data_IF_154501284058
#
_entry.id   IF_154501284058
#
_cell.length_a   1.000
_cell.length_b   1.000
_cell.length_c   1.000
_cell.angle_alpha   90.00
_cell.angle_beta   90.00
_cell.angle_gamma   90.00
#
_symmetry.space_group_name_H-M   'P 1'
#
loop_
_entity.id
_entity.type
_entity.pdbx_description
1 polymer ?
#
# COMPACT_ATOMS: atom_id res chain seq x y z
N UNK A 1 -1.31 -9.86 -30.24
CA UNK A 1 -0.10 -9.53 -30.10
C UNK A 1 0.05 -8.02 -29.03
N UNK A 2 -0.01 -7.64 -28.28
CA UNK A 2 -0.25 -6.32 -27.68
C UNK A 2 1.50 -6.10 -27.21
N UNK A 3 2.05 -5.26 -28.38
CA UNK A 3 3.17 -4.69 -28.15
C UNK A 3 3.96 -4.35 -27.00
N UNK A 4 4.67 -4.30 -25.97
CA UNK A 4 4.86 -4.34 -24.78
C UNK A 4 5.81 -3.06 -25.21
N UNK A 5 5.32 -1.61 -25.58
CA UNK A 5 5.88 -1.17 -25.39
C UNK A 5 7.42 -0.30 -24.50
N UNK A 6 8.05 -0.12 -25.05
CA UNK A 6 9.65 -0.09 -24.29
C UNK A 6 9.26 0.86 -23.42
N UNK A 7 9.67 0.43 -22.41
CA UNK A 7 9.47 1.71 -21.30
C UNK A 7 10.65 2.77 -21.13
N UNK A 8 9.95 3.86 -21.25
CA UNK A 8 10.45 5.18 -21.31
C UNK A 8 11.81 4.90 -20.02
N UNK A 9 13.04 5.49 -20.41
CA UNK A 9 14.12 5.78 -19.37
C UNK A 9 13.19 6.15 -18.17
N UNK A 10 13.44 5.55 -16.96
CA UNK A 10 12.94 6.66 -15.52
C UNK A 10 14.18 7.11 -14.88
N UNK A 11 14.07 8.52 -15.60
CA UNK A 11 14.68 9.57 -15.28
C UNK A 11 15.47 9.29 -13.44
N UNK A 12 15.87 8.87 -13.04
CA UNK A 12 16.38 8.89 -11.81
C UNK A 12 16.60 10.28 -10.82
N UNK A 13 15.75 10.06 -9.78
CA UNK A 13 16.12 11.63 -8.62
C UNK A 13 17.69 11.39 -8.57
N UNK A 14 18.44 13.22 -8.77
CA UNK A 14 19.53 13.36 -8.24
C UNK A 14 19.89 12.95 -7.36
N UNK A 15 21.05 12.07 -6.83
CA UNK A 15 21.74 11.42 -5.61
C UNK A 15 21.14 9.87 -5.61
N UNK A 16 20.18 9.33 -6.18
CA UNK A 16 20.16 7.90 -6.21
C UNK A 16 21.04 7.05 -6.28
N UNK A 17 21.83 5.89 -5.40
CA UNK A 17 22.53 5.34 -6.00
C UNK A 17 23.07 4.44 -6.91
N UNK A 18 24.20 3.79 -7.65
CA UNK A 18 24.15 2.74 -8.92
C UNK A 18 23.21 1.74 -7.92
N UNK A 19 23.72 1.11 -6.62
CA UNK A 19 23.62 -0.05 -6.51
C UNK A 19 21.44 -0.31 -6.11
N UNK A 20 21.39 0.98 -5.68
CA UNK A 20 19.58 1.44 -5.36
C UNK A 20 18.96 1.12 -6.88
N UNK A 21 19.59 1.68 -7.82
CA UNK A 21 18.97 1.93 -8.86
C UNK A 21 18.93 -0.02 -9.90
N UNK A 22 20.50 -0.76 -9.86
CA UNK A 22 20.00 -1.85 -9.85
C UNK A 22 19.52 -2.58 -9.07
N UNK A 23 19.32 -2.31 -8.03
CA UNK A 23 17.88 -3.44 -7.41
C UNK A 23 16.67 -2.71 -7.63
N UNK A 24 16.30 -1.78 -7.73
CA UNK A 24 15.03 -1.56 -8.62
C UNK A 24 14.50 -1.79 -9.94
N UNK A 25 15.50 -2.14 -10.45
CA UNK A 25 15.58 -2.80 -12.24
C UNK A 25 15.52 -4.29 -11.81
N UNK A 26 16.05 -4.82 -11.00
CA UNK A 26 16.17 -6.15 -10.63
C UNK A 26 14.57 -7.01 -9.68
N UNK A 27 13.92 -5.95 -9.07
CA UNK A 27 12.68 -6.04 -8.87
C UNK A 27 11.56 -5.66 -9.40
N UNK A 28 11.60 -4.47 -10.54
CA UNK A 28 10.94 -4.88 -11.48
C UNK A 28 10.73 -5.93 -12.69
N UNK A 29 11.78 -6.14 -12.99
CA UNK A 29 12.00 -7.23 -14.31
C UNK A 29 11.22 -9.02 -13.26
N UNK A 30 11.49 -9.12 -12.08
CA UNK A 30 10.80 -9.68 -10.83
C UNK A 30 9.29 -10.01 -10.95
N UNK A 31 8.68 -8.54 -10.76
CA UNK A 31 7.31 -7.98 -11.14
C UNK A 31 6.95 -8.44 -12.54
N UNK A 32 7.47 -7.76 -13.43
CA UNK A 32 7.16 -8.16 -14.87
C UNK A 32 6.62 -9.64 -15.15
N UNK A 33 7.99 -10.73 -14.72
CA UNK A 33 7.57 -12.05 -14.66
C UNK A 33 6.93 -12.85 -14.28
N UNK A 34 5.74 -11.47 -13.09
CA UNK A 34 4.67 -12.39 -12.67
C UNK A 34 3.25 -11.97 -13.31
N UNK A 35 2.86 -11.57 -14.60
CA UNK A 35 2.39 -11.35 -15.46
C UNK A 35 1.27 -12.64 -15.52
N UNK A 36 0.02 -12.07 -15.46
CA UNK A 36 -1.33 -12.74 -15.89
C UNK A 36 -2.23 -12.71 -16.14
N UNK A 37 -2.60 -12.58 -17.88
CA UNK A 37 -3.75 -12.75 -18.28
C UNK A 37 -5.22 -12.66 -17.32
N UNK A 38 -5.29 -13.99 -16.33
CA UNK A 38 -6.20 -14.55 -15.75
C UNK A 38 -6.36 -13.39 -14.59
N UNK A 39 -5.33 -12.79 -14.12
CA UNK A 39 -5.40 -12.08 -12.87
C UNK A 39 -6.05 -10.55 -13.70
N UNK A 40 -6.20 -10.23 -14.49
CA UNK A 40 -6.39 -9.07 -15.60
C UNK A 40 -7.79 -9.20 -15.57
N UNK A 41 -8.25 -10.05 -16.34
CA UNK A 41 -9.41 -11.01 -16.94
C UNK A 41 -10.77 -10.89 -15.41
N UNK A 42 -9.84 -11.12 -14.62
CA UNK A 42 -10.61 -11.19 -13.28
C UNK A 42 -10.94 -9.55 -12.95
N UNK A 43 -9.80 -8.45 -12.74
CA UNK A 43 -9.89 -7.38 -12.09
C UNK A 43 -10.73 -6.20 -13.55
N UNK A 44 -10.91 -6.60 -14.32
CA UNK A 44 -12.04 -6.47 -15.69
C UNK A 44 -13.23 -6.64 -15.41
N UNK A 45 -13.46 -8.01 -14.97
CA UNK A 45 -14.80 -8.30 -15.02
C UNK A 45 -15.39 -7.92 -13.64
N UNK A 46 -14.41 -7.12 -12.74
CA UNK A 46 -15.37 -6.25 -11.68
C UNK A 46 -15.64 -4.66 -11.68
N UNK A 47 -14.80 -4.61 -12.76
CA UNK A 47 -15.68 -3.16 -13.56
C UNK A 47 -14.32 -2.34 -13.47
N UNK A 48 -12.89 -2.45 -12.97
CA UNK A 48 -11.89 -1.84 -12.67
C UNK A 48 -10.69 -1.88 -13.54
N UNK A 49 -9.88 -0.38 -13.99
CA UNK A 49 -9.92 -0.67 -14.97
C UNK A 49 -8.09 -1.20 -15.26
N UNK A 50 -7.61 -1.61 -15.97
CA UNK A 50 -6.79 -2.92 -15.97
C UNK A 50 -5.64 -2.21 -16.99
N UNK A 51 -5.78 -1.06 -17.71
CA UNK A 51 -4.82 -0.31 -18.35
C UNK A 51 -3.21 0.24 -17.62
N UNK A 52 -2.29 -0.22 -17.96
CA UNK A 52 -1.41 0.16 -17.62
C UNK A 52 -0.71 -0.95 -16.11
N UNK A 53 -1.62 -2.08 -15.77
CA UNK A 53 -1.73 -3.17 -14.44
C UNK A 53 -1.03 -4.35 -15.55
N UNK A 54 0.27 -5.37 -15.15
CA UNK A 54 0.33 -6.51 -15.47
C UNK A 54 -0.28 -7.95 -14.82
N UNK A 55 -1.07 -7.47 -13.91
CA UNK A 55 -2.63 -8.45 -13.50
C UNK A 55 -1.06 -9.34 -12.54
N UNK A 56 -0.33 -9.06 -11.80
CA UNK A 56 0.57 -9.94 -11.25
C UNK A 56 -0.69 -10.65 -10.01
N UNK A 57 -0.47 -11.62 -9.82
CA UNK A 57 -1.08 -11.90 -8.41
C UNK A 57 -0.55 -11.29 -7.30
N UNK A 58 -1.16 -11.58 -5.98
CA UNK A 58 -0.71 -10.52 -4.68
C UNK A 58 -0.08 -11.63 -4.35
N UNK A 59 -0.20 -12.66 -4.08
CA UNK A 59 0.76 -13.85 -3.35
C UNK A 59 2.20 -13.52 -4.62
N UNK A 60 2.11 -13.73 -5.78
CA UNK A 60 3.37 -13.50 -6.19
C UNK A 60 4.72 -12.58 -6.36
N UNK A 61 3.81 -10.88 -5.89
CA UNK A 61 4.43 -9.87 -5.53
C UNK A 61 5.12 -10.13 -4.04
N UNK A 62 4.03 -10.46 -3.07
CA UNK A 62 4.52 -10.89 -1.78
C UNK A 62 5.97 -11.65 -1.99
N UNK A 63 5.90 -12.86 -2.66
CA UNK A 63 7.60 -13.61 -3.03
C UNK A 63 8.27 -12.97 -3.73
N UNK A 64 8.05 -12.01 -4.52
CA UNK A 64 8.90 -11.48 -5.17
C UNK A 64 9.81 -10.25 -3.81
N UNK A 65 8.25 -9.84 -2.92
CA UNK A 65 9.28 -8.47 -2.28
C UNK A 65 9.88 -9.47 -0.76
N UNK A 66 9.45 -10.63 -0.92
CA UNK A 66 10.52 -11.30 0.54
C UNK A 66 12.22 -11.98 0.21
N UNK A 67 12.23 -12.17 -1.34
CA UNK A 67 13.51 -11.91 -1.50
C UNK A 67 14.33 -10.40 -0.92
N UNK A 68 14.05 -9.59 -0.91
CA UNK A 68 14.87 -8.19 -0.37
C UNK A 68 14.37 -7.79 0.95
N UNK A 69 15.64 -7.02 0.99
CA UNK A 69 16.07 -6.43 2.52
C UNK A 69 14.92 -5.28 2.50
N UNK A 70 14.65 -4.32 3.93
CA UNK A 70 13.78 -3.48 3.18
C UNK A 70 14.49 -2.11 2.95
N UNK A 71 13.70 -1.28 1.77
CA UNK A 71 15.03 -0.25 1.30
C UNK A 71 13.79 0.77 1.03
N UNK A 72 13.75 1.81 2.15
CA UNK A 72 12.89 3.28 1.97
C UNK A 72 12.85 3.80 0.74
N UNK A 73 14.31 3.85 -0.17
CA UNK A 73 15.00 4.17 -1.24
C UNK A 73 14.47 3.35 -2.64
N UNK A 74 14.56 2.35 -2.11
CA UNK A 74 14.47 1.11 -2.99
C UNK A 74 12.44 1.19 -3.42
N UNK A 75 11.79 1.19 -2.72
CA UNK A 75 10.68 1.33 -2.01
C UNK A 75 10.26 2.73 -2.64
N UNK A 76 10.61 3.71 -2.26
CA UNK A 76 10.44 4.80 -2.75
C UNK A 76 10.19 5.03 -4.50
N UNK A 77 11.51 4.29 -5.30
CA UNK A 77 11.72 4.11 -6.46
C UNK A 77 10.36 3.80 -7.20
N UNK A 78 9.86 2.69 -6.57
CA UNK A 78 8.61 1.59 -6.75
C UNK A 78 7.42 2.60 -7.03
N UNK A 79 7.05 3.02 -5.91
CA UNK A 79 6.05 3.73 -5.42
C UNK A 79 5.40 5.43 -6.73
N UNK A 80 6.87 5.92 -6.82
CA UNK A 80 6.63 6.69 -7.96
C UNK A 80 6.53 5.78 -9.30
N UNK A 81 6.57 4.94 -9.85
CA UNK A 81 6.09 3.94 -10.59
C UNK A 81 4.56 4.45 -11.11
N UNK A 82 3.64 4.50 -10.00
CA UNK A 82 2.28 4.83 -9.67
C UNK A 82 1.47 3.79 -10.23
N UNK A 83 1.72 2.26 -10.15
CA UNK A 83 1.15 1.46 -11.13
C UNK A 83 0.97 0.37 -9.79
N UNK A 84 0.13 -0.10 -9.85
CA UNK A 84 -0.37 -1.49 -8.97
C UNK A 84 0.79 -2.40 -8.01
N UNK A 85 1.22 -2.99 -9.25
CA UNK A 85 2.15 -3.76 -8.75
C UNK A 85 3.20 -3.37 -8.11
N UNK A 86 4.61 -2.53 -8.31
CA UNK A 86 5.26 -1.77 -8.27
C UNK A 86 5.28 -1.05 -6.99
N UNK A 87 3.49 -0.23 -6.37
CA UNK A 87 3.07 0.01 -5.37
C UNK A 87 2.79 -0.98 -4.70
N UNK A 88 2.46 -2.15 -4.78
CA UNK A 88 2.05 -3.52 -3.42
C UNK A 88 3.85 -3.73 -3.19
N UNK A 89 4.90 -3.75 -3.93
CA UNK A 89 6.05 -4.39 -3.46
C UNK A 89 6.40 -3.17 -2.83
N UNK A 90 6.14 -2.10 -3.29
CA UNK A 90 6.92 -1.12 -2.23
C UNK A 90 6.58 -0.79 -1.27
N UNK A 91 5.06 -1.58 -0.43
CA UNK A 91 4.32 -1.39 0.42
C UNK A 91 4.99 -2.31 1.77
N UNK A 92 6.05 -3.33 1.04
CA UNK A 92 6.44 -4.13 1.68
C UNK A 92 7.77 -4.07 1.97
N UNK A 93 8.62 -3.57 1.20
CA UNK A 93 9.82 -3.08 1.11
C UNK A 93 10.22 -1.47 2.13
N UNK A 94 9.14 -0.80 2.00
CA UNK A 94 8.99 0.19 3.07
C UNK A 94 9.52 -0.06 4.22
N UNK A 95 10.79 0.79 5.10
CA UNK A 95 10.96 0.52 6.21
C UNK A 95 10.23 0.92 7.56
N UNK A 96 9.68 0.75 8.68
CA UNK A 96 9.06 0.72 9.83
C UNK A 96 9.28 1.51 10.71
N UNK A 97 10.29 2.67 10.64
CA UNK A 97 10.49 4.29 11.16
C UNK A 97 10.34 5.10 10.41
N UNK A 98 9.77 4.98 9.03
CA UNK A 98 9.47 6.68 8.58
C UNK A 98 8.76 7.03 9.36
N UNK A 99 9.08 8.47 9.09
CA UNK A 99 8.47 9.68 9.58
C UNK A 99 6.95 9.95 8.84
N UNK A 100 5.89 10.48 10.20
CA UNK A 100 4.79 10.78 9.83
C UNK A 100 4.71 11.74 8.43
N UNK A 101 5.48 12.13 8.09
CA UNK A 101 5.20 13.66 7.29
C UNK A 101 5.98 12.65 5.86
N UNK A 102 6.67 11.99 5.66
CA UNK A 102 6.47 11.08 4.72
C UNK A 102 6.15 10.23 4.05
N UNK A 103 5.27 9.50 5.28
CA UNK A 103 4.10 8.78 5.04
C UNK A 103 2.69 9.48 4.11
N UNK A 104 2.84 10.92 4.92
CA UNK A 104 1.57 11.46 4.52
C UNK A 104 1.90 12.28 3.35
N UNK A 105 3.33 12.33 2.71
CA UNK A 105 3.64 13.07 1.56
C UNK A 105 3.26 11.62 0.35
N UNK A 106 3.90 10.65 0.27
CA UNK A 106 3.29 9.45 -0.21
C UNK A 106 2.14 8.54 -0.54
N UNK A 107 1.11 8.77 0.68
CA UNK A 107 -0.37 7.96 0.15
C UNK A 107 -0.98 8.84 -0.58
N UNK A 108 -0.75 9.97 -0.56
CA UNK A 108 -2.15 10.48 -1.82
C UNK A 108 -1.58 10.07 -2.84
N UNK A 109 -0.12 10.02 -3.70
CA UNK A 109 0.15 9.19 -4.76
C UNK A 109 0.10 7.41 -5.40
N UNK A 110 -0.77 7.30 -4.07
CA UNK A 110 -1.16 5.74 -4.74
C UNK A 110 -1.98 5.64 -5.35
N UNK A 111 -1.82 4.76 -6.54
CA UNK A 111 -2.80 4.52 -7.62
C UNK A 111 -4.23 4.11 -7.61
N UNK A 112 -4.64 3.83 -6.73
CA UNK A 112 -5.78 3.40 -6.19
C UNK A 112 -5.65 2.78 -4.84
N UNK A 113 -7.42 3.09 -4.58
CA UNK A 113 -7.89 2.78 -2.91
C UNK A 113 -7.47 1.39 -2.28
N UNK A 114 -7.45 0.21 -3.49
CA UNK A 114 -6.75 -1.66 -3.37
C UNK A 114 -5.28 -0.94 -2.42
N UNK A 115 -4.68 -0.10 -3.39
CA UNK A 115 -3.15 -0.11 -2.78
C UNK A 115 -2.69 0.57 -1.39
N UNK A 116 -3.91 1.71 -1.01
CA UNK A 116 -4.32 2.17 0.12
C UNK A 116 -4.48 0.89 1.13
N UNK A 117 -5.64 0.39 0.54
CA UNK A 117 -5.83 -0.80 1.59
C UNK A 117 -4.55 -1.79 2.03
N UNK A 118 -3.77 -2.28 1.16
CA UNK A 118 -2.72 -2.83 1.29
C UNK A 118 -1.17 -2.04 1.86
N UNK A 119 -1.60 -1.04 2.08
CA UNK A 119 -0.50 -0.19 2.40
C UNK A 119 -0.94 -0.37 3.85
N UNK A 120 -2.13 0.12 4.12
CA UNK A 120 -2.78 0.24 5.24
C UNK A 120 -2.50 -0.88 6.25
N UNK A 121 -2.75 -2.29 5.57
CA UNK A 121 -2.21 -3.30 6.23
C UNK A 121 -1.05 -4.10 6.53
N UNK A 122 -0.33 -3.66 5.28
CA UNK A 122 1.21 -4.50 5.39
C UNK A 122 2.16 -3.41 5.82
N UNK A 123 2.30 -2.28 6.00
CA UNK A 123 3.13 -1.38 6.11
C UNK A 123 2.82 -0.20 7.22
N UNK A 124 1.82 0.36 7.26
CA UNK A 124 1.48 1.40 8.42
C UNK A 124 0.95 1.08 9.57
N UNK A 125 0.54 -0.13 9.78
CA UNK A 125 0.22 -0.75 11.34
C UNK A 125 1.52 -1.44 11.55
N UNK A 126 2.38 -1.67 10.81
CA UNK A 126 3.56 -1.37 11.49
C UNK A 126 4.24 -0.65 11.82
N UNK A 127 4.31 0.60 11.59
CA UNK A 127 5.19 1.58 11.54
C UNK A 127 5.48 2.05 12.92
N UNK A 128 6.21 2.12 13.43
CA UNK A 128 6.76 2.80 15.07
C UNK A 128 6.04 4.41 15.53
N UNK A 129 6.18 5.37 14.18
CA UNK A 129 4.88 6.31 14.78
C UNK A 129 3.22 6.17 13.99
N UNK A 130 2.90 5.22 14.29
CA UNK A 130 1.30 4.50 13.96
C UNK A 130 0.74 5.59 14.20
N UNK A 131 0.53 5.46 16.13
CA UNK A 131 -0.46 6.06 17.10
C UNK A 131 -0.16 7.89 16.59
N UNK A 132 1.16 8.12 16.43
CA UNK A 132 1.27 9.72 15.66
C UNK A 132 0.20 10.14 14.38
N UNK A 133 0.78 9.04 13.64
CA UNK A 133 0.20 9.11 12.18
C UNK A 133 -1.37 9.24 12.55
N UNK A 134 -2.27 8.52 13.06
CA UNK A 134 -3.32 8.64 13.45
C UNK A 134 -3.74 10.12 14.30
N UNK A 135 -3.00 10.16 14.58
CA UNK A 135 -3.65 11.63 15.36
C UNK A 135 -3.11 12.83 14.96
N UNK A 136 -2.44 13.39 14.10
CA UNK A 136 -2.23 13.89 12.69
C UNK A 136 -3.42 13.25 11.31
N UNK A 137 -3.43 12.46 11.26
CA UNK A 137 -4.55 12.49 9.62
C UNK A 137 -6.15 12.26 10.20
N UNK A 138 -5.76 12.33 11.63
CA UNK A 138 -7.41 11.98 12.47
C UNK A 138 -8.63 12.67 11.29
N UNK A 139 -8.32 13.91 11.00
CA UNK A 139 -9.31 14.80 10.09
C UNK A 139 -9.05 14.85 8.84
N UNK A 140 -8.33 13.94 8.52
CA UNK A 140 -7.70 13.94 6.50
C UNK A 140 -8.95 13.85 6.15
N UNK A 141 -9.26 14.43 4.94
CA UNK A 141 -10.00 15.07 3.53
C UNK A 141 -9.96 13.91 2.44
N UNK A 142 -8.54 14.01 2.59
CA UNK A 142 -7.70 13.00 1.43
C UNK A 142 -8.44 11.29 1.65
N UNK A 143 -8.77 10.92 0.57
CA UNK A 143 -9.49 9.82 0.37
C UNK A 143 -8.85 9.00 0.58
N UNK A 144 -7.17 8.77 -0.30
CA UNK A 144 -6.10 7.97 0.09
C UNK A 144 -5.66 7.59 0.87
N UNK A 145 -5.58 8.69 2.14
CA UNK A 145 -4.99 8.85 3.26
C UNK A 145 -6.01 7.72 4.20
N UNK A 146 -7.08 8.81 4.21
CA UNK A 146 -8.11 7.50 4.56
C UNK A 146 -8.42 5.91 4.73
N UNK A 147 -8.23 5.82 3.53
CA UNK A 147 -8.25 4.52 3.14
C UNK A 147 -7.57 3.79 3.77
N UNK A 148 -6.65 4.22 3.53
CA UNK A 148 -4.57 3.35 4.50
C UNK A 148 -4.92 3.42 5.74
N UNK A 149 -5.42 4.64 6.43
CA UNK A 149 -5.90 4.53 7.91
C UNK A 149 -7.12 3.56 8.32
N UNK A 150 -7.57 3.58 7.60
CA UNK A 150 -8.87 2.45 8.00
C UNK A 150 -8.24 0.73 8.15
N UNK A 151 -7.44 0.70 7.08
CA UNK A 151 -7.19 -0.63 6.74
C UNK A 151 -5.86 -0.89 7.74
N UNK A 152 -5.46 0.14 7.84
CA UNK A 152 -3.99 -0.15 9.36
C UNK A 152 -4.69 -0.14 10.12
N UNK A 153 -6.08 0.44 10.93
CA UNK A 153 -6.37 0.43 12.07
C UNK A 153 -6.86 -0.86 12.57
N UNK A 154 -8.02 -1.45 11.54
CA UNK A 154 -8.28 -3.33 11.55
C UNK A 154 -7.11 -3.74 11.54
N UNK A 155 -6.09 -3.55 10.78
CA UNK A 155 -4.98 -4.41 11.12
C UNK A 155 -4.21 -4.70 12.36
N UNK A 156 -4.53 -3.08 13.22
CA UNK A 156 -3.87 -2.98 14.47
C UNK A 156 -4.56 -3.54 15.44
N UNK A 157 -6.11 -3.42 15.21
CA UNK A 157 -6.73 -4.02 16.71
C UNK A 157 -6.60 -5.43 15.99
N UNK A 158 -7.05 -6.79 15.36
CA UNK A 158 -6.55 -7.72 15.23
C UNK A 158 -5.10 -8.42 15.86
N UNK A 159 -3.93 -7.15 15.61
CA UNK A 159 -2.51 -7.31 16.56
C UNK A 159 -2.67 -7.39 17.99
N UNK A 160 -3.58 -6.21 18.12
CA UNK A 160 -3.60 -6.12 19.72
C UNK A 160 -4.56 -7.17 20.49
N UNK A 161 -5.86 -7.51 19.68
CA UNK A 161 -6.33 -9.30 20.07
C UNK A 161 -5.56 -10.37 20.26
N UNK A 162 -4.43 -10.38 19.59
CA UNK A 162 -3.68 -11.16 19.22
C UNK A 162 -2.81 -11.14 20.71
N UNK A 163 -2.25 -9.95 21.05
CA UNK A 163 -1.37 -9.64 21.94
C UNK A 163 -0.19 -9.10 21.06
N UNK A 164 0.00 -9.29 20.30
CA UNK A 164 0.91 -8.73 19.57
C UNK A 164 1.56 -6.94 19.51
N UNK A 165 0.59 -6.24 20.01
CA UNK A 165 0.59 -4.75 20.26
C UNK A 165 -0.12 -4.12 21.49
N UNK A 166 -0.46 -3.19 21.62
CA UNK A 166 -0.81 -2.87 22.87
C UNK A 166 -2.14 -2.13 22.34
N UNK A 167 -3.71 -2.30 22.77
CA UNK A 167 -4.67 -1.42 22.07
C UNK A 167 -4.45 -0.16 22.47
N UNK A 168 -4.86 -0.11 21.34
CA UNK A 168 -4.93 1.95 20.87
C UNK A 168 -6.28 2.39 20.47
N UNK A 169 -6.99 3.34 22.26
CA UNK A 169 -8.40 3.87 21.81
C UNK A 169 -8.55 4.71 20.29
N UNK A 170 -7.40 5.34 20.21
CA UNK A 170 -7.40 6.17 18.52
C UNK A 170 -7.54 5.54 17.52
N UNK A 171 -7.00 4.58 17.44
CA UNK A 171 -7.24 2.83 16.02
C UNK A 171 -9.07 2.48 16.59
N UNK A 172 -9.28 2.32 17.31
CA UNK A 172 -10.53 1.81 18.00
C UNK A 172 -11.64 2.84 17.55
N UNK A 173 -11.06 3.99 17.84
CA UNK A 173 -11.84 5.68 17.66
C UNK A 173 -11.93 5.81 15.63
N UNK A 174 -10.82 5.74 15.01
CA UNK A 174 -10.93 5.90 13.70
C UNK A 174 -11.59 3.98 13.14
N UNK A 175 -11.91 3.31 13.75
CA UNK A 175 -12.55 2.68 13.05
C UNK A 175 -14.40 2.65 13.13
N UNK A 176 -14.72 3.42 14.43
CA UNK A 176 -16.10 3.22 14.52
C UNK A 176 -16.22 4.59 14.03
N UNK A 177 -15.87 5.73 13.60
CA UNK A 177 -15.91 6.76 13.03
C UNK A 177 -16.78 6.26 11.38
N UNK A 178 -17.80 7.37 11.49
CA UNK A 178 -18.71 7.64 10.13
C UNK A 178 -18.02 8.01 9.36
N UNK A 179 -18.05 7.82 7.97
CA UNK A 179 -17.78 8.18 6.77
C UNK A 179 -19.20 9.06 5.78
N UNK A 180 -19.19 10.03 5.22
CA UNK A 180 -19.20 10.50 4.42
C UNK A 180 -19.28 9.92 3.00
N UNK A 181 -17.89 9.60 2.77
CA UNK A 181 -17.75 8.59 1.17
C UNK A 181 -17.99 7.29 1.35
N UNK A 182 -18.97 6.81 0.86
CA UNK A 182 -19.63 5.80 0.28
C UNK A 182 -18.54 4.68 0.70
N UNK A 183 -17.37 4.73 -0.04
CA UNK A 183 -16.41 3.84 -0.42
C UNK A 183 -15.72 3.12 1.17
N UNK A 184 -15.41 4.80 1.62
CA UNK A 184 -14.54 4.48 3.02
C UNK A 184 -15.57 3.95 4.00
N UNK A 185 -16.96 4.60 3.87
CA UNK A 185 -18.01 3.81 5.00
C UNK A 185 -17.65 2.55 4.71
N UNK A 186 -18.14 1.77 3.72
CA UNK A 186 -17.95 0.59 3.20
C UNK A 186 -16.65 -0.45 3.97
N UNK A 187 -15.61 -0.04 3.50
CA UNK A 187 -14.47 -0.30 3.94
C UNK A 187 -14.74 -0.49 5.81
N UNK A 188 -14.86 0.87 6.38
CA UNK A 188 -15.23 1.01 7.85
C UNK A 188 -16.00 -0.36 8.55
N UNK A 189 -17.13 -0.13 7.89
CA UNK A 189 -18.28 -1.16 8.08
C UNK A 189 -17.45 -2.65 8.26
N UNK A 190 -17.23 -3.42 6.83
CA UNK A 190 -16.37 -4.50 7.47
C UNK A 190 -15.50 -4.85 8.27
N UNK A 191 -15.50 -3.97 9.14
CA UNK A 191 -14.39 -3.98 10.39
C UNK A 191 -15.22 -4.10 11.80
N UNK A 192 -16.67 -3.00 11.47
CA UNK A 192 -17.42 -2.52 12.74
C UNK A 192 -18.09 -3.41 13.37
N UNK A 193 -18.39 -4.85 11.93
CA UNK A 193 -19.00 -5.76 12.96
C UNK A 193 -18.94 -6.43 13.96
N UNK A 194 -17.45 -6.49 14.66
CA UNK A 194 -16.83 -6.89 15.91
C UNK A 194 -17.36 -5.67 17.15
N UNK A 195 -18.01 -5.03 16.95
CA UNK A 195 -18.42 -4.22 17.60
C UNK A 195 -19.61 -4.13 17.65
N UNK A 196 -20.45 -4.53 17.20
CA UNK A 196 -21.58 -4.47 16.94
C UNK A 196 -22.49 -5.55 18.25
N UNK A 197 -21.97 -5.11 19.29
CA UNK A 197 -23.16 -5.55 20.22
C UNK A 197 -23.98 -4.74 20.93
#
# INVERSE_FOLDING_TARGET
>A
MHEILPHRAKDFPVGVNPVDKALYLQIKCRIYRQQSGGTLDSIANLGVSVSGQIGAPLMALKQVASKYEKSSVVAGLLWDDCRREEQIVATLLFANDMSVNDILTLLPLACSIEVCEYAGSQWLSNQSCVDELFSVAFDSSNEKVVAALISAAARREMMAERGMCAPSPIVKKYILRRYDNAILEAMAERYRFKYAE
#
